data_IF_807655533918
#
_entry.id   IF_807655533918
#
_cell.length_a   1.000
_cell.length_b   1.000
_cell.length_c   1.000
_cell.angle_alpha   90.00
_cell.angle_beta   90.00
_cell.angle_gamma   90.00
#
_symmetry.space_group_name_H-M   'P 1'
#
loop_
_entity.id
_entity.type
_entity.pdbx_description
1 polymer ?
#
# COMPACT_ATOMS: atom_id res chain seq x y z
N UNK A 1 11.61 -19.89 -14.50
CA UNK A 1 11.15 -18.38 -13.69
C UNK A 1 12.35 -17.41 -14.66
N UNK A 2 11.31 -16.67 -15.32
CA UNK A 2 12.11 -15.50 -16.43
C UNK A 2 12.04 -14.00 -15.16
N UNK A 3 13.12 -14.02 -14.43
CA UNK A 3 13.27 -12.59 -13.84
C UNK A 3 12.60 -11.75 -15.21
N UNK A 4 11.65 -10.92 -14.51
CA UNK A 4 11.47 -9.18 -15.43
C UNK A 4 12.42 -8.33 -15.81
N UNK A 5 12.56 -7.96 -16.81
CA UNK A 5 13.62 -6.88 -17.26
C UNK A 5 13.51 -5.95 -16.38
N UNK A 6 14.81 -5.66 -15.48
CA UNK A 6 14.81 -4.49 -14.62
C UNK A 6 14.58 -3.09 -15.57
N UNK A 7 13.28 -2.94 -15.92
CA UNK A 7 13.20 -1.82 -16.37
C UNK A 7 13.81 -0.49 -15.60
N UNK A 8 14.90 0.11 -16.41
CA UNK A 8 15.57 0.93 -15.92
C UNK A 8 14.87 2.53 -15.50
N UNK A 9 13.72 2.55 -15.84
CA UNK A 9 12.66 3.40 -15.21
C UNK A 9 11.51 3.91 -14.50
N UNK A 10 11.22 2.74 -13.66
CA UNK A 10 10.46 2.72 -12.47
C UNK A 10 11.41 3.25 -11.19
N UNK A 11 10.88 4.04 -10.56
CA UNK A 11 11.35 4.64 -9.56
C UNK A 11 10.50 3.89 -7.83
N UNK A 12 11.46 4.06 -6.97
CA UNK A 12 10.82 3.93 -5.28
C UNK A 12 9.94 5.17 -5.34
N UNK A 13 8.78 5.13 -5.07
CA UNK A 13 7.77 6.42 -3.74
C UNK A 13 8.47 6.31 -2.61
N UNK A 14 9.44 7.17 -2.09
CA UNK A 14 10.16 7.09 -0.60
C UNK A 14 8.91 6.77 0.32
N UNK A 15 7.92 6.92 0.45
CA UNK A 15 7.11 6.92 1.66
C UNK A 15 5.68 6.54 1.24
N UNK A 16 5.47 5.22 1.74
CA UNK A 16 4.74 3.86 1.52
C UNK A 16 3.35 4.40 2.03
N UNK A 17 3.81 5.10 3.12
CA UNK A 17 2.45 5.58 3.98
C UNK A 17 1.54 6.48 3.41
N UNK A 18 2.43 7.58 2.80
CA UNK A 18 2.08 8.92 2.00
C UNK A 18 1.18 8.36 0.95
N UNK A 19 1.95 7.27 0.17
CA UNK A 19 1.21 6.37 -1.11
C UNK A 19 -0.08 5.62 -0.78
N UNK A 20 -0.42 5.10 0.29
CA UNK A 20 -1.42 4.82 1.09
C UNK A 20 -2.00 5.48 1.07
N UNK A 21 -1.95 6.29 1.94
CA UNK A 21 -3.35 7.67 1.94
C UNK A 21 -3.89 7.81 0.83
N UNK A 22 -3.04 8.32 -0.14
CA UNK A 22 -3.53 9.25 -1.21
C UNK A 22 -4.25 8.06 -2.13
N UNK A 23 -4.01 6.71 -2.32
CA UNK A 23 -4.78 5.23 -2.87
C UNK A 23 -6.04 5.33 -2.64
N UNK A 24 -5.81 5.23 -1.44
CA UNK A 24 -7.44 5.18 -0.35
C UNK A 24 -8.19 6.31 -0.35
N UNK A 25 -7.60 7.73 -0.58
CA UNK A 25 -8.61 8.57 -0.02
C UNK A 25 -9.73 8.34 -0.43
N UNK A 26 -10.23 7.92 -2.16
CA UNK A 26 -11.42 8.38 -3.03
C UNK A 26 -12.50 7.35 -2.61
N UNK A 27 -11.69 6.35 -1.66
CA UNK A 27 -12.40 4.89 -1.16
C UNK A 27 -12.73 5.20 0.47
N UNK A 28 -12.72 6.45 0.82
CA UNK A 28 -13.52 7.03 2.25
C UNK A 28 -13.48 8.28 1.92
N UNK A 29 -14.57 8.94 1.81
CA UNK A 29 -15.38 10.31 1.51
C UNK A 29 -15.77 10.41 2.51
N UNK A 30 -15.71 10.56 4.30
CA UNK A 30 -16.33 11.15 4.82
C UNK A 30 -15.36 11.89 5.91
N UNK A 31 -15.81 12.47 7.39
CA UNK A 31 -14.98 12.95 8.08
C UNK A 31 -14.39 11.72 8.59
N UNK A 32 -12.82 12.23 9.13
CA UNK A 32 -11.86 10.91 10.01
C UNK A 32 -12.64 10.79 11.25
N UNK A 33 -13.20 9.53 11.48
CA UNK A 33 -13.78 8.91 12.71
C UNK A 33 -12.40 7.99 13.22
N UNK A 34 -12.06 8.52 14.07
CA UNK A 34 -10.74 8.01 15.38
C UNK A 34 -11.36 6.47 15.55
N UNK A 35 -12.70 6.43 16.00
CA UNK A 35 -13.51 5.09 16.03
C UNK A 35 -13.87 3.91 14.76
N UNK A 36 -13.25 4.53 13.55
CA UNK A 36 -13.58 3.51 12.66
C UNK A 36 -11.82 3.64 11.59
N UNK A 37 -10.98 2.86 12.17
CA UNK A 37 -9.85 2.49 11.60
C UNK A 37 -10.42 1.72 10.03
N UNK A 38 -10.99 2.46 9.18
CA UNK A 38 -11.05 2.24 7.64
C UNK A 38 -9.86 1.34 6.90
N UNK A 39 -8.94 1.07 7.90
CA UNK A 39 -7.98 -0.13 7.36
C UNK A 39 -8.27 -1.09 8.12
N UNK A 40 -8.79 -1.67 9.23
CA UNK A 40 -9.55 -2.66 9.45
C UNK A 40 -10.58 -3.34 9.89
N UNK A 41 -10.90 -4.48 10.20
CA UNK A 41 -12.21 -5.33 10.35
C UNK A 41 -11.98 -6.60 11.43
N UNK A 42 -13.37 -6.98 12.04
CA UNK A 42 -13.23 -7.67 12.63
C UNK A 42 -14.34 -8.62 12.59
N UNK A 43 -14.14 -9.08 10.96
CA UNK A 43 -15.27 -9.64 10.65
C UNK A 43 -14.35 -11.09 10.77
N UNK A 44 -14.83 -12.55 10.31
CA UNK A 44 -13.98 -13.67 10.18
C UNK A 44 -13.08 -14.27 9.14
N UNK A 45 -13.23 -12.75 8.37
CA UNK A 45 -12.24 -13.18 6.90
C UNK A 45 -12.33 -11.73 6.28
N UNK A 46 -11.00 -11.74 5.65
CA UNK A 46 -10.82 -10.57 4.98
C UNK A 46 -11.76 -9.83 3.69
N UNK A 47 -12.83 -10.73 3.70
CA UNK A 47 -13.59 -9.68 2.34
C UNK A 47 -14.27 -8.75 2.33
N UNK A 48 -14.89 -7.98 3.73
CA UNK A 48 -14.82 -7.00 4.56
C UNK A 48 -13.94 -6.13 3.86
N UNK A 49 -13.24 -6.39 4.19
CA UNK A 49 -11.65 -4.96 4.25
C UNK A 49 -11.35 -5.09 2.47
N UNK A 50 -11.37 -6.75 2.06
CA UNK A 50 -11.06 -6.13 0.43
C UNK A 50 -12.01 -5.76 -0.49
N UNK A 51 -13.18 -5.53 0.07
CA UNK A 51 -14.58 -5.30 -0.39
C UNK A 51 -14.35 -3.80 -0.92
N UNK A 52 -14.14 -2.87 0.12
CA UNK A 52 -13.68 -1.78 0.20
C UNK A 52 -12.23 -0.91 -0.11
N UNK A 53 -11.67 -1.86 -1.14
CA UNK A 53 -9.88 -1.48 -2.07
C UNK A 53 -10.45 -0.64 -3.08
N UNK A 54 -9.30 0.06 -3.42
CA UNK A 54 -10.02 0.84 -4.75
C UNK A 54 -10.09 0.28 -5.90
N UNK A 55 -10.78 0.52 -6.75
CA UNK A 55 -11.43 -0.02 -7.88
C UNK A 55 -11.11 -0.79 -9.02
N UNK A 56 -9.34 -0.18 -9.18
CA UNK A 56 -8.25 -0.78 -9.85
C UNK A 56 -7.82 -1.97 -9.15
N UNK A 57 -7.75 -1.73 -8.09
CA UNK A 57 -6.78 -2.71 -7.05
C UNK A 57 -7.55 -4.40 -7.97
N UNK A 58 -5.65 -5.09 -7.88
CA UNK A 58 -5.64 -6.07 -8.48
C UNK A 58 -5.05 -7.06 -7.38
N UNK A 59 -5.27 -8.49 -7.08
CA UNK A 59 -4.40 -9.47 -6.32
C UNK A 59 -3.42 -9.58 -7.30
N UNK A 60 -2.30 -9.73 -6.37
CA UNK A 60 -0.60 -9.58 -6.78
C UNK A 60 -0.54 -11.17 -6.23
N UNK A 61 0.14 -11.33 -4.99
CA UNK A 61 0.51 -12.67 -4.72
C UNK A 61 -0.30 -12.94 -3.41
N UNK A 62 0.01 -14.24 -2.62
CA UNK A 62 -0.42 -14.56 -1.36
C UNK A 62 0.96 -14.93 -1.22
N UNK A 63 1.63 -14.32 0.41
CA UNK A 63 2.59 -15.27 1.08
C UNK A 63 2.01 -16.04 2.18
N UNK A 64 2.61 -17.00 2.38
CA UNK A 64 2.36 -18.26 3.07
C UNK A 64 4.00 -18.46 3.91
N UNK A 65 3.93 -18.26 5.44
CA UNK A 65 5.09 -18.14 6.17
C UNK A 65 4.82 -19.91 6.28
N UNK A 66 6.04 -20.35 6.73
CA UNK A 66 6.49 -21.39 7.28
C UNK A 66 6.12 -21.69 8.96
N UNK A 67 6.20 -21.19 9.49
CA UNK A 67 6.27 -20.71 10.91
C UNK A 67 4.92 -19.89 11.50
N UNK A 68 4.38 -20.14 12.54
CA UNK A 68 3.10 -19.27 12.58
C UNK A 68 3.63 -18.57 14.25
N UNK A 69 3.73 -17.13 13.98
CA UNK A 69 4.24 -16.62 14.99
C UNK A 69 3.31 -16.36 16.66
N UNK A 70 4.15 -16.45 17.74
CA UNK A 70 2.80 -16.52 18.77
C UNK A 70 1.92 -15.83 19.08
N UNK A 71 1.32 -14.59 18.61
CA UNK A 71 0.32 -13.85 18.64
C UNK A 71 -0.01 -14.14 17.27
N UNK A 72 0.24 -14.44 16.20
CA UNK A 72 -0.39 -14.84 14.93
C UNK A 72 -1.38 -15.76 14.99
N UNK A 73 -2.59 -15.18 14.52
CA UNK A 73 -3.63 -17.15 13.82
C UNK A 73 -3.48 -17.13 12.46
N UNK A 74 -3.43 -16.40 11.53
CA UNK A 74 -3.28 -16.58 10.03
C UNK A 74 -1.61 -16.31 9.55
N UNK A 75 -0.80 -17.16 9.05
CA UNK A 75 0.12 -17.39 8.23
C UNK A 75 0.11 -16.15 7.12
N UNK A 76 -1.46 -15.94 7.02
CA UNK A 76 -1.15 -15.42 4.89
C UNK A 76 -1.65 -14.14 5.21
N UNK A 77 -0.80 -13.60 4.02
CA UNK A 77 -0.60 -12.23 3.94
C UNK A 77 -1.13 -12.73 2.26
N UNK A 78 -2.27 -11.55 2.24
CA UNK A 78 -3.21 -10.94 0.83
C UNK A 78 -2.11 -10.13 0.11
N UNK A 79 -1.25 -10.13 -0.95
CA UNK A 79 -0.64 -8.88 -1.85
C UNK A 79 -1.73 -8.36 -2.72
N UNK A 80 -1.53 -6.92 -3.11
CA UNK A 80 -2.68 -6.79 -3.58
C UNK A 80 -1.69 -5.23 -4.37
N UNK A 81 -2.19 -4.70 -5.38
CA UNK A 81 -1.32 -3.77 -6.05
C UNK A 81 -3.05 -2.84 -6.81
N UNK A 82 -2.80 -1.51 -6.02
CA UNK A 82 -3.48 -0.30 -6.91
C UNK A 82 -2.91 0.83 -7.80
N UNK A 83 -3.21 1.58 -8.51
CA UNK A 83 -2.97 3.18 -8.97
C UNK A 83 -3.23 4.17 -8.13
N UNK A 84 -2.65 5.43 -8.04
CA UNK A 84 -2.89 6.26 -7.05
C UNK A 84 -2.32 7.62 -8.16
N UNK A 85 -2.39 8.95 -8.72
CA UNK A 85 -2.25 9.85 -9.01
C UNK A 85 -1.21 10.68 -7.96
N UNK A 86 -0.37 10.94 -8.75
CA UNK A 86 0.73 12.12 -7.60
C UNK A 86 0.73 13.31 -9.01
N UNK A 87 1.02 14.51 -8.38
CA UNK A 87 1.32 15.25 -9.32
C UNK A 87 3.09 15.80 -8.88
N UNK A 88 3.69 15.80 -9.69
CA UNK A 88 4.67 15.80 -10.34
C UNK A 88 5.79 16.73 -9.64
N UNK A 89 5.00 17.90 -9.60
CA UNK A 89 5.46 19.16 -9.38
C UNK A 89 6.05 18.83 -7.88
N UNK A 90 7.83 18.04 -7.76
CA UNK A 90 8.92 18.09 -6.63
C UNK A 90 8.14 18.91 -5.33
N UNK A 91 7.99 17.79 -4.31
CA UNK A 91 8.30 18.02 -2.83
C UNK A 91 7.34 18.72 -2.03
N UNK A 92 6.51 17.99 -2.43
CA UNK A 92 4.63 18.15 -1.77
C UNK A 92 4.74 18.10 -0.36
N UNK A 93 5.20 17.40 0.17
CA UNK A 93 5.72 17.60 1.98
C UNK A 93 6.53 19.04 2.44
N UNK A 94 7.34 19.24 2.06
CA UNK A 94 8.16 21.01 2.15
C UNK A 94 7.44 21.86 1.97
N UNK A 95 7.05 21.93 0.32
CA UNK A 95 5.77 22.66 -0.01
C UNK A 95 4.84 23.16 0.78
N UNK A 96 4.25 21.62 0.81
CA UNK A 96 2.98 22.15 1.10
C UNK A 96 2.85 22.00 3.09
N UNK A 97 4.23 21.60 3.71
CA UNK A 97 4.19 21.64 4.97
C UNK A 97 3.45 22.91 5.73
N UNK A 98 3.73 24.02 5.84
CA UNK A 98 2.80 24.52 6.37
C UNK A 98 1.02 24.48 6.46
N UNK A 99 0.71 23.88 5.20
CA UNK A 99 -0.57 23.64 4.82
C UNK A 99 -1.23 22.60 5.76
N UNK A 100 0.02 21.68 5.37
CA UNK A 100 -0.32 20.20 6.87
C UNK A 100 -0.33 20.65 8.39
N UNK A 101 0.86 21.32 8.59
CA UNK A 101 0.86 21.94 9.71
C UNK A 101 -0.31 22.68 10.27
N UNK A 102 -0.76 23.20 9.11
CA UNK A 102 -2.67 23.67 10.06
C UNK A 102 -3.65 23.17 9.70
N UNK A 103 -3.89 21.84 9.28
CA UNK A 103 -4.61 20.51 9.24
C UNK A 103 -5.43 20.74 7.92
N UNK A 104 -4.79 21.28 7.13
CA UNK A 104 -5.29 20.74 5.48
C UNK A 104 -5.04 19.90 4.99
N UNK A 105 -6.29 19.38 3.94
CA UNK A 105 -5.78 18.42 3.09
C UNK A 105 -5.18 18.85 1.82
N UNK A 106 -4.20 17.59 1.52
CA UNK A 106 -3.11 17.94 0.16
C UNK A 106 -3.91 18.04 -0.90
N UNK A 107 -5.54 18.44 -1.25
CA UNK A 107 -6.30 18.83 -2.30
C UNK A 107 -6.77 20.32 -2.19
N UNK A 108 -6.86 20.08 -1.23
CA UNK A 108 -6.61 21.69 -0.88
C UNK A 108 -5.91 22.86 -0.94
N UNK A 109 -4.38 22.40 -0.34
CA UNK A 109 -3.68 23.35 -0.80
C UNK A 109 -3.18 23.58 -2.21
N UNK A 110 -3.13 22.36 -2.96
CA UNK A 110 -3.17 21.93 -4.45
C UNK A 110 -3.93 22.95 -5.20
N UNK A 111 -5.16 23.31 -4.97
CA UNK A 111 -6.62 24.51 -5.32
C UNK A 111 -6.01 25.50 -4.96
N UNK A 112 -5.40 25.98 -3.77
CA UNK A 112 -5.13 27.56 -2.85
C UNK A 112 -4.12 27.78 -3.99
N UNK A 113 -2.49 27.16 -4.25
CA UNK A 113 -1.81 27.07 -4.90
C UNK A 113 -1.95 28.06 -6.33
N UNK A 114 -2.68 27.72 -6.74
CA UNK A 114 -2.90 28.35 -8.52
C UNK A 114 -1.70 27.95 -10.07
N UNK A 115 -1.02 26.68 -9.60
CA UNK A 115 -0.10 26.45 -10.41
C UNK A 115 -0.57 25.59 -11.82
N UNK A 116 -0.23 26.16 -12.44
CA UNK A 116 -0.37 25.79 -14.12
C UNK A 116 -0.87 24.53 -14.57
N UNK A 117 -0.23 23.11 -15.74
CA UNK A 117 -0.66 22.42 -16.14
C UNK A 117 0.03 21.64 -15.32
N UNK A 118 -0.53 20.85 -14.31
CA UNK A 118 -0.54 19.58 -13.61
C UNK A 118 0.44 18.38 -14.37
N UNK A 119 1.71 18.01 -14.17
CA UNK A 119 1.72 16.99 -15.06
C UNK A 119 1.53 15.88 -13.95
N UNK A 120 0.22 14.75 -14.04
CA UNK A 120 -0.08 13.96 -12.95
C UNK A 120 1.01 12.83 -13.49
N UNK A 121 1.54 11.97 -12.31
CA UNK A 121 1.93 10.60 -12.85
C UNK A 121 0.97 9.62 -12.08
N UNK A 122 0.95 8.91 -12.87
CA UNK A 122 0.56 7.44 -12.29
C UNK A 122 1.62 6.70 -11.70
N UNK A 123 1.29 6.35 -10.29
CA UNK A 123 2.10 5.70 -9.56
C UNK A 123 1.19 4.11 -9.21
N UNK A 124 1.61 3.49 -8.24
CA UNK A 124 1.21 1.93 -7.98
C UNK A 124 1.86 1.76 -6.45
N UNK A 125 0.72 1.58 -5.75
CA UNK A 125 0.88 0.99 -4.59
C UNK A 125 0.61 -0.73 -3.95
N UNK A 126 1.64 -1.23 -3.79
CA UNK A 126 1.95 -2.30 -3.22
C UNK A 126 1.65 -2.68 -1.85
N UNK A 127 0.38 -3.13 -1.32
CA UNK A 127 -0.12 -3.25 0.00
C UNK A 127 -0.39 -4.72 0.45
N UNK A 128 -0.81 -5.40 1.69
CA UNK A 128 -1.23 -6.17 1.95
C UNK A 128 -2.33 -6.04 3.10
N UNK A 129 -3.01 -7.36 2.77
CA UNK A 129 -4.14 -7.47 3.89
C UNK A 129 -3.95 -8.51 4.79
N UNK A 130 -3.77 -8.68 5.90
CA UNK A 130 -3.34 -9.85 6.61
C UNK A 130 -4.57 -9.57 8.03
N UNK A 131 -4.40 -10.63 8.41
CA UNK A 131 -5.20 -10.73 10.07
C UNK A 131 -4.27 -10.97 11.45
N UNK A 132 -4.63 -10.32 12.06
CA UNK A 132 -3.37 -10.06 13.23
C UNK A 132 -4.56 -10.70 14.81
N UNK A 133 -3.54 -10.60 15.73
CA UNK A 133 -4.77 -10.98 16.98
C UNK A 133 -4.03 -9.85 17.63
N UNK A 134 -4.56 -8.53 17.81
CA UNK A 134 -4.13 -7.84 18.83
C UNK A 134 -4.58 -8.63 20.75
N UNK A 135 -3.89 -8.26 21.49
CA UNK A 135 -4.11 -8.96 23.16
C UNK A 135 -5.02 -8.99 23.76
N UNK A 136 -5.66 -10.19 23.82
CA UNK A 136 -6.71 -10.77 24.85
C UNK A 136 -7.94 -10.87 24.20
N UNK A 137 -8.13 -10.64 22.83
CA UNK A 137 -9.45 -10.61 22.35
C UNK A 137 -9.43 -12.27 21.65
N UNK A 138 -11.09 -13.16 21.59
CA UNK A 138 -10.93 -14.68 21.15
C UNK A 138 -10.97 -13.83 19.33
N UNK A 139 -11.35 -12.78 18.70
CA UNK A 139 -11.13 -12.63 17.31
C UNK A 139 -9.83 -12.46 16.31
N UNK A 140 -10.13 -12.39 15.53
CA UNK A 140 -9.34 -11.97 14.41
C UNK A 140 -9.80 -10.34 13.93
N UNK A 141 -8.60 -9.60 14.00
CA UNK A 141 -8.54 -7.80 13.47
C UNK A 141 -8.05 -8.17 12.11
N UNK A 142 -8.24 -7.75 10.81
CA UNK A 142 -8.08 -7.82 9.45
C UNK A 142 -7.76 -6.46 9.28
N UNK A 143 -6.05 -6.36 8.81
CA UNK A 143 -5.82 -5.36 8.38
C UNK A 143 -5.39 -4.98 7.25
N UNK A 144 -5.45 -3.32 6.62
CA UNK A 144 -4.55 -2.92 4.95
C UNK A 144 -3.57 -2.24 5.97
N UNK A 145 -2.13 -2.44 5.62
CA UNK A 145 -0.87 -2.04 5.18
C UNK A 145 -0.03 -1.78 4.19
N UNK A 146 0.18 -0.60 4.05
CA UNK A 146 1.47 -0.40 3.38
C UNK A 146 2.64 -1.16 3.23
N UNK A 147 3.09 -1.78 1.41
CA UNK A 147 4.37 -2.58 1.73
C UNK A 147 5.33 -1.72 1.05
N UNK A 148 5.08 -1.29 -0.28
CA UNK A 148 5.85 -0.33 -0.70
C UNK A 148 4.99 0.56 -1.78
N UNK A 149 5.76 1.62 -2.52
CA UNK A 149 4.92 2.25 -3.32
C UNK A 149 6.22 2.88 -5.18
N UNK A 150 5.59 2.33 -6.20
CA UNK A 150 6.59 3.10 -6.92
C UNK A 150 6.04 3.94 -7.70
N UNK A 151 6.64 4.67 -8.84
CA UNK A 151 6.22 5.59 -10.30
C UNK A 151 7.39 5.12 -11.40
N UNK A 152 6.61 6.00 -12.77
CA UNK A 152 6.71 5.24 -13.88
C UNK A 152 6.90 4.07 -14.12
N UNK A 153 6.08 3.57 -13.31
CA UNK A 153 5.46 1.73 -13.98
C UNK A 153 4.57 1.89 -15.27
N UNK A 154 4.37 1.16 -16.00
CA UNK A 154 3.51 1.12 -17.42
C UNK A 154 2.10 0.56 -16.76
N UNK A 155 1.89 -0.45 -16.17
CA UNK A 155 0.80 -1.36 -15.91
C UNK A 155 0.82 -1.55 -13.94
N UNK A 156 -0.39 -2.17 -13.21
CA UNK A 156 -0.34 -2.78 -12.54
C UNK A 156 0.53 -4.39 -12.52
N UNK A 157 0.78 -4.87 -13.41
CA UNK A 157 1.47 -6.16 -13.12
C UNK A 157 3.18 -5.53 -13.51
N UNK A 158 3.46 -4.69 -14.17
CA UNK A 158 5.00 -4.45 -14.15
C UNK A 158 5.39 -3.96 -12.60
N UNK A 159 3.98 -2.92 -12.37
CA UNK A 159 4.71 -2.67 -10.78
C UNK A 159 4.87 -3.30 -9.81
N UNK A 160 3.52 -4.48 -9.71
CA UNK A 160 3.67 -5.53 -9.18
C UNK A 160 4.75 -6.31 -9.15
N UNK A 161 5.19 -6.65 -10.25
CA UNK A 161 6.45 -7.81 -10.63
C UNK A 161 7.79 -6.74 -9.88
N UNK A 162 7.64 -5.69 -10.31
CA UNK A 162 8.69 -4.68 -9.59
C UNK A 162 9.02 -4.40 -8.00
N UNK A 163 8.14 -4.56 -7.24
CA UNK A 163 7.73 -3.86 -6.24
C UNK A 163 8.09 -5.42 -5.43
N UNK A 164 7.69 -6.55 -6.06
CA UNK A 164 7.73 -7.48 -4.98
C UNK A 164 9.12 -8.54 -5.49
N UNK A 165 9.80 -7.94 -5.79
CA UNK A 165 11.17 -8.03 -6.54
C UNK A 165 12.01 -7.23 -5.51
N UNK A 166 11.47 -6.17 -5.38
CA UNK A 166 12.15 -5.12 -4.67
C UNK A 166 11.88 -5.74 -2.80
N UNK A 167 10.86 -6.48 -2.72
CA UNK A 167 10.11 -6.59 -1.17
C UNK A 167 10.95 -7.85 -0.62
N UNK A 168 11.21 -8.73 -1.73
CA UNK A 168 11.22 -9.84 -1.24
C UNK A 168 13.25 -9.89 -1.31
N UNK A 169 13.64 -8.75 -2.04
CA UNK A 169 15.12 -8.91 -2.56
C UNK A 169 15.78 -7.89 -0.75
N UNK A 170 15.11 -7.04 -0.48
CA UNK A 170 15.77 -5.63 0.38
C UNK A 170 14.36 -5.49 1.30
N UNK A 171 13.44 -6.26 1.14
CA UNK A 171 12.37 -5.77 2.57
C UNK A 171 12.00 -4.59 2.51
N UNK A 172 11.38 -4.35 3.65
CA UNK A 172 10.92 -2.89 3.52
C UNK A 172 10.79 -2.38 5.06
N UNK A 173 10.15 -1.07 5.51
CA UNK A 173 10.16 -0.83 6.92
C UNK A 173 9.04 -1.84 8.15
N UNK A 174 8.32 -2.56 7.38
CA UNK A 174 8.01 -3.89 8.79
C UNK A 174 8.65 -5.01 8.14
N UNK A 175 9.49 -5.18 7.10
CA UNK A 175 9.77 -6.71 7.07
C UNK A 175 11.03 -7.18 6.56
N UNK A 176 12.24 -7.87 6.54
CA UNK A 176 13.44 -7.70 6.23
C UNK A 176 12.93 -9.05 5.44
N UNK A 177 14.28 -8.52 4.08
CA UNK A 177 14.33 -8.94 3.00
C UNK A 177 14.21 -10.91 3.57
N UNK A 178 14.71 -11.64 4.85
CA UNK A 178 14.80 -12.96 5.50
C UNK A 178 13.34 -12.95 5.51
N UNK A 179 12.58 -12.27 5.92
CA UNK A 179 11.11 -12.81 6.08
C UNK A 179 10.27 -13.48 4.84
N UNK A 180 10.70 -12.91 3.70
CA UNK A 180 9.92 -13.88 2.70
C UNK A 180 10.46 -14.89 2.51
N UNK A 181 12.13 -15.25 2.84
CA UNK A 181 12.64 -16.63 2.37
C UNK A 181 12.44 -17.49 3.64
N UNK A 182 11.40 -17.06 4.43
CA UNK A 182 10.95 -18.35 5.65
C UNK A 182 9.35 -18.62 5.38
N UNK A 183 9.19 -18.72 3.81
CA UNK A 183 7.45 -18.92 3.43
C UNK A 183 7.81 -19.39 2.41
N UNK A 184 6.37 -19.62 1.54
CA UNK A 184 6.38 -19.34 0.13
C UNK A 184 5.64 -18.25 -0.35
N UNK A 185 5.92 -17.48 -1.53
CA UNK A 185 5.23 -16.35 -1.96
C UNK A 185 4.54 -17.21 -3.29
N UNK A 186 3.35 -17.18 -3.30
CA UNK A 186 2.56 -17.48 -4.26
C UNK A 186 2.44 -16.30 -5.51
N UNK A 187 2.78 -16.52 -6.44
CA UNK A 187 2.72 -14.84 -7.64
C UNK A 187 1.48 -15.40 -8.61
N UNK A 188 0.23 -14.72 -8.49
CA UNK A 188 -0.84 -14.40 -9.39
C UNK A 188 -0.82 -13.78 -10.64
N UNK A 189 0.18 -12.97 -10.77
CA UNK A 189 -0.18 -12.28 -12.06
C UNK A 189 1.18 -12.71 -13.41
#
# INVERSE_FOLDING_TARGET
>A
MQLAKINSQIQRFHDSVDAFYIAFHSTFVGPFDKDNFAHESNSNDHFEIESSNPADTIPVATFLRNEQLPDEIIKKQYLYVCSFEREATLGGREKFKDYFDNGMDILEALKKSGEGPKIIKTCHLLFEIRGDRWKNNDGINWMRLALYACEDASSHQEAAEWMLNELTTKGNEMYDADYFKQGTLEILI
#
